data_IF_213297834461
#
_entry.id   IF_213297834461
#
_cell.length_a   1.000
_cell.length_b   1.000
_cell.length_c   1.000
_cell.angle_alpha   90.00
_cell.angle_beta   90.00
_cell.angle_gamma   90.00
#
_symmetry.space_group_name_H-M   'P 1'
#
loop_
_entity.id
_entity.type
_entity.pdbx_description
1 polymer ?
#
# COMPACT_ATOMS: atom_id res chain seq x y z
N UNK A 1 3.26 -8.35 -23.82
CA UNK A 1 2.09 -7.95 -22.38
C UNK A 1 2.41 -9.97 -21.82
N UNK A 2 3.00 -9.32 -20.63
CA UNK A 2 3.16 -10.46 -19.38
C UNK A 2 1.83 -11.16 -18.88
N UNK A 3 1.50 -12.30 -19.43
CA UNK A 3 0.23 -12.89 -19.48
C UNK A 3 -0.16 -13.43 -17.68
N UNK A 4 0.82 -12.69 -16.91
CA UNK A 4 1.01 -13.51 -15.51
C UNK A 4 0.67 -12.29 -14.95
N UNK A 5 0.21 -12.42 -13.07
CA UNK A 5 0.55 -11.46 -12.05
C UNK A 5 1.36 -10.86 -11.62
N UNK A 6 1.78 -9.21 -11.35
CA UNK A 6 2.18 -8.57 -11.14
C UNK A 6 3.34 -9.13 -9.78
N UNK A 7 2.48 -9.21 -8.73
CA UNK A 7 2.58 -9.52 -7.84
C UNK A 7 1.83 -10.71 -7.26
N UNK A 8 2.25 -12.21 -6.60
CA UNK A 8 1.74 -13.63 -6.54
C UNK A 8 2.84 -13.96 -5.21
N UNK A 9 2.14 -13.89 -4.59
CA UNK A 9 2.53 -14.86 -2.88
C UNK A 9 1.65 -16.38 -3.11
N UNK A 10 2.92 -17.48 -2.57
CA UNK A 10 2.55 -18.55 -2.86
C UNK A 10 2.42 -19.42 -1.67
N UNK A 11 1.51 -19.67 -0.61
CA UNK A 11 1.45 -20.61 0.49
C UNK A 11 2.26 -20.34 1.41
N UNK A 12 2.54 -18.67 2.02
CA UNK A 12 3.42 -18.05 2.85
C UNK A 12 3.14 -18.53 4.20
N UNK A 13 4.33 -18.26 5.04
CA UNK A 13 3.98 -18.69 6.51
C UNK A 13 5.44 -18.11 6.63
N UNK A 14 4.85 -17.14 8.21
CA UNK A 14 5.75 -16.14 8.47
C UNK A 14 5.70 -16.16 9.75
N UNK A 15 6.34 -16.18 10.31
CA UNK A 15 7.26 -16.03 12.16
C UNK A 15 7.41 -14.88 12.23
N UNK A 16 7.02 -14.71 13.76
CA UNK A 16 7.90 -14.10 14.65
C UNK A 16 8.11 -14.55 15.77
N UNK A 17 8.95 -15.24 16.11
CA UNK A 17 9.96 -16.50 16.92
C UNK A 17 9.12 -17.50 16.72
N UNK A 18 8.39 -17.83 18.38
CA UNK A 18 7.53 -19.04 17.72
C UNK A 18 6.08 -19.01 17.43
N UNK A 19 5.63 -16.90 17.50
CA UNK A 19 4.36 -17.16 16.86
C UNK A 19 4.25 -16.44 15.39
N UNK A 20 3.55 -17.78 14.74
CA UNK A 20 2.99 -17.87 13.25
C UNK A 20 2.38 -16.74 13.01
N UNK A 21 2.91 -15.62 12.36
CA UNK A 21 1.61 -14.51 12.09
C UNK A 21 1.32 -14.45 10.71
N UNK A 22 1.54 -15.27 9.44
CA UNK A 22 0.70 -16.12 8.32
C UNK A 22 0.97 -17.07 8.10
N UNK A 23 -0.13 -17.27 7.73
CA UNK A 23 -0.38 -19.52 8.05
C UNK A 23 -0.95 -19.30 5.85
N UNK A 24 -0.12 -20.04 5.42
CA UNK A 24 0.16 -20.62 4.01
C UNK A 24 -1.07 -19.13 3.05
N UNK A 25 -0.53 -18.49 3.09
CA UNK A 25 -1.27 -16.86 2.66
C UNK A 25 -1.30 -17.21 0.73
N UNK A 26 -1.97 -17.49 0.73
CA UNK A 26 -2.14 -17.65 -1.20
C UNK A 26 -2.63 -15.97 -1.54
N UNK A 27 -2.33 -15.13 -2.54
CA UNK A 27 -2.95 -14.04 -3.32
C UNK A 27 -2.58 -14.11 -4.40
N UNK A 28 -2.74 -13.03 -5.25
CA UNK A 28 -2.52 -12.35 -6.48
C UNK A 28 -2.93 -10.92 -6.78
N UNK A 29 -1.87 -10.40 -7.36
CA UNK A 29 -2.66 -8.73 -8.00
C UNK A 29 -1.93 -8.71 -9.42
N UNK A 30 -3.04 -8.64 -10.12
CA UNK A 30 -2.63 -8.06 -11.93
C UNK A 30 -2.07 -6.81 -11.57
N UNK A 31 -1.87 -6.36 -13.36
CA UNK A 31 -1.38 -4.83 -13.38
C UNK A 31 -2.19 -4.34 -13.90
N UNK A 32 -2.02 -2.72 -13.30
CA UNK A 32 -3.18 -2.03 -13.33
C UNK A 32 -4.72 -2.58 -12.56
N UNK A 33 -4.22 -3.54 -11.54
CA UNK A 33 -5.12 -3.72 -11.09
C UNK A 33 -5.50 -3.20 -9.67
N UNK A 34 -6.48 -2.58 -8.79
CA UNK A 34 -6.84 -2.22 -7.44
C UNK A 34 -7.32 -3.27 -6.47
N UNK A 35 -5.88 -4.37 -5.51
CA UNK A 35 -6.41 -5.12 -4.70
C UNK A 35 -6.25 -4.77 -3.51
N UNK A 36 -7.59 -5.14 -2.49
CA UNK A 36 -7.42 -4.47 -1.31
C UNK A 36 -7.68 -6.00 0.00
N UNK A 37 -6.61 -5.75 0.89
CA UNK A 37 -6.62 -6.94 1.66
C UNK A 37 -7.15 -6.20 2.93
N UNK A 38 -8.22 -6.62 3.28
CA UNK A 38 -9.07 -6.06 4.67
C UNK A 38 -9.07 -7.17 5.65
N UNK A 39 -9.15 -6.60 6.59
CA UNK A 39 -9.18 -7.68 8.09
C UNK A 39 -8.90 -6.54 9.67
N UNK A 40 -9.28 -7.36 10.39
CA UNK A 40 -9.33 -6.77 12.00
C UNK A 40 -7.48 -6.28 12.27
N UNK A 41 -7.50 -5.99 13.32
CA UNK A 41 -6.26 -5.37 14.01
C UNK A 41 -5.42 -6.59 14.57
N UNK A 42 -4.32 -7.08 14.14
CA UNK A 42 -3.72 -8.17 14.15
C UNK A 42 -3.63 -9.15 13.40
N UNK A 43 -4.90 -9.41 12.06
CA UNK A 43 -4.79 -10.24 11.28
C UNK A 43 -3.51 -10.58 10.18
N UNK A 44 -2.85 -10.34 10.50
CA UNK A 44 -1.58 -10.29 9.79
C UNK A 44 -1.02 -9.38 8.73
N UNK A 45 -2.19 -8.53 8.27
CA UNK A 45 -1.96 -6.97 7.09
C UNK A 45 -0.86 -6.71 7.26
N UNK A 46 -0.01 -6.06 8.09
CA UNK A 46 1.42 -5.21 8.35
C UNK A 46 1.99 -6.54 7.59
N UNK A 47 2.33 -7.35 8.54
CA UNK A 47 3.29 -8.57 8.77
C UNK A 47 3.08 -9.20 7.05
N UNK A 48 2.31 -9.17 6.44
CA UNK A 48 2.14 -9.81 5.03
C UNK A 48 2.98 -8.16 3.54
N UNK A 49 2.65 -7.17 4.19
CA UNK A 49 3.65 -6.34 3.88
C UNK A 49 4.76 -5.77 3.36
N UNK A 50 5.25 -6.25 5.25
CA UNK A 50 6.20 -6.16 5.61
C UNK A 50 7.49 -7.49 4.90
N UNK A 51 6.75 -7.81 4.87
CA UNK A 51 7.44 -9.50 4.19
C UNK A 51 7.42 -9.19 2.62
N UNK A 52 7.17 -8.64 1.96
CA UNK A 52 6.72 -8.53 0.84
C UNK A 52 8.46 -7.75 0.17
N UNK A 53 8.61 -7.18 1.69
CA UNK A 53 10.18 -6.22 1.66
C UNK A 53 10.95 -7.26 2.31
N UNK A 54 10.98 -8.25 2.84
CA UNK A 54 11.86 -9.35 3.10
C UNK A 54 12.06 -9.26 4.82
N UNK A 55 11.37 -8.73 5.46
CA UNK A 55 11.46 -8.20 7.26
C UNK A 55 9.87 -7.88 7.90
N UNK A 56 9.89 -9.42 8.20
CA UNK A 56 10.12 -10.88 8.32
C UNK A 56 10.42 -11.23 7.34
N UNK A 57 11.38 -12.36 7.14
CA UNK A 57 11.89 -13.36 5.33
C UNK A 57 10.50 -14.41 6.10
N UNK A 58 9.63 -14.90 4.96
CA UNK A 58 9.14 -16.08 4.45
C UNK A 58 10.12 -17.22 5.07
N UNK A 59 9.41 -17.97 6.02
CA UNK A 59 9.57 -19.19 6.41
C UNK A 59 9.85 -20.42 5.24
N UNK A 60 8.37 -20.15 5.04
CA UNK A 60 7.95 -21.17 3.81
C UNK A 60 7.29 -20.14 2.48
N UNK A 61 7.18 -20.88 1.37
CA UNK A 61 6.30 -20.64 0.35
C UNK A 61 7.21 -19.57 -0.51
N UNK A 62 6.45 -18.83 -1.43
CA UNK A 62 6.99 -17.93 -2.12
C UNK A 62 6.63 -16.13 -2.84
N UNK A 63 6.94 -15.61 -2.78
CA UNK A 63 6.89 -14.13 -3.25
C UNK A 63 7.32 -14.12 -4.60
N UNK A 64 6.71 -13.87 -6.02
CA UNK A 64 7.06 -13.46 -7.22
C UNK A 64 6.68 -11.95 -7.93
N UNK A 65 7.41 -11.64 -7.93
CA UNK A 65 7.07 -10.00 -8.72
C UNK A 65 7.73 -10.32 -9.60
N UNK A 66 6.58 -10.00 -10.65
CA UNK A 66 6.73 -10.00 -12.35
C UNK A 66 7.65 -11.52 -12.65
N UNK A 67 7.48 -12.58 -12.03
CA UNK A 67 7.78 -13.73 -12.52
C UNK A 67 8.88 -13.99 -11.89
N UNK A 68 9.53 -12.99 -10.77
CA UNK A 68 10.57 -13.35 -10.60
C UNK A 68 10.93 -13.61 -9.36
N UNK A 69 11.45 -14.30 -8.29
CA UNK A 69 11.28 -14.73 -6.67
C UNK A 69 11.57 -13.79 -6.34
N UNK A 70 11.40 -12.98 -5.39
CA UNK A 70 11.76 -11.85 -5.09
C UNK A 70 11.76 -12.62 -3.26
N UNK A 71 11.45 -13.35 -2.93
CA UNK A 71 11.24 -14.19 -1.19
C UNK A 71 12.63 -13.67 -0.01
N UNK A 72 13.86 -13.74 -0.95
CA UNK A 72 15.01 -13.33 -0.20
C UNK A 72 15.43 -12.58 -0.51
N UNK A 73 14.91 -11.59 -1.48
CA UNK A 73 15.62 -10.30 -2.24
C UNK A 73 15.82 -9.00 -1.03
N UNK A 74 16.62 -8.27 -1.17
CA UNK A 74 17.32 -6.91 -0.48
C UNK A 74 15.91 -6.16 -0.32
N UNK A 75 15.37 -5.27 0.47
CA UNK A 75 14.22 -4.57 0.40
C UNK A 75 15.28 -3.37 -0.63
N UNK A 76 16.48 -2.94 -0.68
CA UNK A 76 16.79 -2.12 -2.22
C UNK A 76 16.33 -2.62 -2.59
N UNK A 77 16.86 -4.26 -3.39
CA UNK A 77 16.85 -4.50 -4.45
C UNK A 77 14.62 -4.62 -4.75
N UNK A 78 14.09 -4.68 -3.93
CA UNK A 78 12.72 -4.64 -4.23
C UNK A 78 12.34 -3.28 -4.78
N UNK A 79 12.92 -2.26 -3.64
CA UNK A 79 12.14 -1.19 -4.24
C UNK A 79 13.00 -0.27 -5.72
N UNK A 80 14.31 -0.73 -5.82
CA UNK A 80 14.52 0.00 -7.01
C UNK A 80 14.04 -1.40 -8.23
N UNK A 81 13.38 -2.23 -7.94
CA UNK A 81 12.73 -2.96 -8.88
C UNK A 81 11.01 -2.63 -9.50
N UNK A 82 10.61 -1.71 -8.61
CA UNK A 82 9.58 -1.06 -8.99
C UNK A 82 8.41 -1.22 -7.82
N UNK A 83 8.35 -1.83 -6.48
CA UNK A 83 7.46 -1.94 -5.77
C UNK A 83 8.08 -0.73 -4.33
N UNK A 84 6.32 0.02 -4.13
CA UNK A 84 6.71 1.19 -3.14
C UNK A 84 5.85 0.90 -2.20
N UNK A 85 6.03 1.42 -1.06
CA UNK A 85 5.34 1.56 0.05
C UNK A 85 4.70 2.63 0.70
N UNK A 86 3.76 3.11 0.92
CA UNK A 86 3.16 3.97 2.18
C UNK A 86 2.76 3.29 3.58
N UNK A 87 3.99 3.21 4.11
CA UNK A 87 3.59 2.79 5.60
C UNK A 87 2.78 3.21 6.48
N UNK A 88 2.03 2.52 7.42
CA UNK A 88 1.28 3.02 8.54
C UNK A 88 1.86 4.11 9.12
N UNK A 89 1.21 5.07 9.94
CA UNK A 89 1.29 6.41 10.70
C UNK A 89 2.72 7.04 10.23
N UNK A 90 2.57 6.81 8.41
CA UNK A 90 2.83 8.22 7.38
C UNK A 90 4.43 8.16 7.37
N UNK A 91 5.11 7.67 8.45
CA UNK A 91 7.22 7.87 8.77
C UNK A 91 7.72 8.59 7.83
N UNK A 92 6.75 10.01 7.86
CA UNK A 92 7.39 11.30 6.83
C UNK A 92 9.00 11.52 7.90
N UNK A 93 9.76 12.17 7.45
CA UNK A 93 11.07 12.56 8.02
C UNK A 93 10.71 14.03 8.80
N UNK A 94 11.21 13.98 9.83
CA UNK A 94 10.33 15.27 10.44
C UNK A 94 10.83 16.63 10.26
N UNK A 95 11.80 16.33 10.26
CA UNK A 95 12.83 17.98 10.39
C UNK A 95 13.32 18.08 8.93
N UNK A 96 13.10 17.66 8.12
CA UNK A 96 12.79 17.69 6.54
C UNK A 96 11.59 18.36 5.72
N UNK A 97 12.05 19.81 4.97
CA UNK A 97 10.84 20.13 4.36
C UNK A 97 10.11 19.19 3.40
N UNK A 98 8.69 19.77 2.89
CA UNK A 98 7.83 18.56 2.04
C UNK A 98 9.11 18.29 0.70
N UNK A 99 9.50 19.43 0.13
CA UNK A 99 10.25 19.09 -1.06
C UNK A 99 11.69 17.85 -0.93
N UNK A 100 12.27 17.93 0.43
CA UNK A 100 13.24 17.50 0.84
C UNK A 100 12.59 15.95 0.85
N UNK A 101 11.25 15.97 1.67
CA UNK A 101 10.86 14.26 2.11
C UNK A 101 10.70 13.77 0.56
N UNK A 102 10.21 14.50 -0.51
CA UNK A 102 9.43 14.30 -1.69
C UNK A 102 10.94 13.45 -2.45
N UNK A 103 12.04 14.08 -2.30
CA UNK A 103 13.56 13.23 -2.86
C UNK A 103 13.96 12.45 -2.63
N UNK A 104 13.71 12.16 -0.89
CA UNK A 104 13.92 10.96 -0.71
C UNK A 104 13.79 9.56 -0.97
N UNK A 105 12.22 10.50 -1.55
CA UNK A 105 11.27 8.83 -2.87
C UNK A 105 12.03 8.60 -3.86
N UNK A 106 13.60 9.33 -4.37
CA UNK A 106 14.02 8.82 -5.33
C UNK A 106 14.86 8.03 -5.33
N UNK A 107 15.75 7.76 -4.09
CA UNK A 107 16.61 7.53 -3.86
C UNK A 107 16.78 5.75 -4.34
N UNK A 108 15.85 4.93 -4.82
CA UNK A 108 15.55 3.51 -4.95
C UNK A 108 15.87 3.87 -6.34
N UNK A 109 15.37 4.89 -7.27
CA UNK A 109 15.88 4.93 -8.67
C UNK A 109 17.06 6.11 -9.72
N UNK A 110 17.72 6.92 -8.46
CA UNK A 110 18.07 7.78 -8.73
C UNK A 110 17.42 9.34 -9.23
N UNK A 111 18.16 10.22 -9.00
CA UNK A 111 17.49 12.06 -9.22
C UNK A 111 16.98 11.90 -10.84
N UNK A 112 17.59 11.44 -11.87
CA UNK A 112 17.38 11.67 -13.28
C UNK A 112 16.30 12.51 -13.76
N UNK A 113 15.02 12.09 -12.73
CA UNK A 113 13.40 12.69 -13.05
C UNK A 113 13.01 13.13 -11.99
N UNK A 114 13.57 13.30 -10.86
CA UNK A 114 13.06 14.27 -9.50
C UNK A 114 12.40 15.49 -9.64
N UNK A 115 12.59 16.44 -10.40
CA UNK A 115 12.30 17.63 -11.10
C UNK A 115 10.90 17.31 -11.48
N UNK A 116 10.64 16.38 -12.40
CA UNK A 116 9.28 16.24 -13.28
C UNK A 116 8.13 15.20 -11.97
N UNK A 117 9.35 14.57 -11.51
CA UNK A 117 8.39 13.81 -10.77
C UNK A 117 7.95 14.52 -9.69
N UNK A 118 8.47 15.51 -9.09
CA UNK A 118 8.32 16.18 -8.07
C UNK A 118 7.01 17.50 -8.44
N UNK A 119 7.06 17.85 -9.79
CA UNK A 119 5.76 18.47 -10.55
C UNK A 119 4.89 18.03 -10.41
N UNK A 120 4.97 16.47 -11.06
CA UNK A 120 3.81 15.53 -10.68
C UNK A 120 2.96 15.42 -9.39
N UNK A 121 4.25 15.24 -8.43
CA UNK A 121 3.39 15.14 -6.93
C UNK A 121 2.57 16.27 -6.24
N UNK A 122 3.58 17.58 -7.10
CA UNK A 122 2.44 18.60 -6.70
C UNK A 122 1.18 19.09 -7.17
N UNK A 123 1.06 18.62 -8.80
CA UNK A 123 -0.13 18.43 -9.83
C UNK A 123 -0.98 17.32 -8.68
N UNK A 124 -0.55 16.38 -8.88
CA UNK A 124 -1.80 15.31 -7.90
C UNK A 124 -1.81 16.18 -5.96
N UNK A 125 -1.04 16.52 -5.65
CA UNK A 125 -1.55 16.97 -4.37
C UNK A 125 -0.90 18.52 -4.00
N UNK A 126 -2.07 18.79 -4.48
CA UNK A 126 -1.63 20.76 -4.39
C UNK A 126 -1.23 21.54 -3.08
N UNK A 127 -1.86 20.50 -2.03
CA UNK A 127 -1.28 21.08 -0.78
C UNK A 127 -0.15 20.69 -0.26
N UNK A 128 0.43 19.99 -0.80
CA UNK A 128 2.16 20.38 -0.59
C UNK A 128 2.36 21.36 -1.22
N UNK A 129 2.45 21.55 -2.73
CA UNK A 129 3.00 22.57 -3.40
C UNK A 129 2.93 24.17 -2.33
N UNK A 130 1.45 24.09 -2.26
CA UNK A 130 1.40 25.60 -1.36
C UNK A 130 2.82 25.23 -0.16
N UNK A 131 3.18 24.33 0.49
CA UNK A 131 3.46 23.82 1.80
C UNK A 131 5.25 23.72 1.45
N UNK A 132 5.78 23.78 0.23
CA UNK A 132 6.68 23.22 -0.55
C UNK A 132 8.02 23.12 0.58
N UNK A 133 8.11 24.33 1.06
CA UNK A 133 9.54 24.61 1.89
C UNK A 133 9.19 24.23 3.51
N UNK A 134 7.62 23.96 3.73
CA UNK A 134 7.34 23.47 5.09
C UNK A 134 8.10 22.36 5.52
N UNK A 135 8.02 22.71 6.93
CA UNK A 135 9.00 21.24 8.19
C UNK A 135 7.89 20.29 7.94
N UNK A 136 7.95 19.21 7.84
CA UNK A 136 7.11 17.96 7.95
C UNK A 136 6.28 17.70 9.05
N UNK A 137 7.28 17.69 10.33
CA UNK A 137 6.37 17.81 11.48
C UNK A 137 5.81 18.83 12.13
N UNK A 138 5.69 19.99 11.45
CA UNK A 138 4.32 21.33 11.25
C UNK A 138 3.03 20.84 10.63
N UNK A 139 2.94 19.89 10.05
CA UNK A 139 1.67 19.79 9.05
C UNK A 139 0.77 18.76 9.99
N UNK A 140 -0.31 18.68 9.39
CA UNK A 140 -1.37 17.87 10.06
C UNK A 140 -1.00 16.85 9.41
N UNK A 141 -1.83 15.84 10.67
CA UNK A 141 -1.89 14.28 9.82
C UNK A 141 -1.99 13.94 8.74
N UNK A 142 -3.29 14.90 7.82
CA UNK A 142 -3.84 14.43 7.08
C UNK A 142 -2.76 14.87 5.70
N UNK A 143 -1.71 16.26 5.65
CA UNK A 143 -0.68 16.33 4.66
C UNK A 143 0.01 15.78 5.00
N UNK A 144 0.57 15.05 6.14
CA UNK A 144 1.76 14.30 6.26
C UNK A 144 1.21 12.37 5.30
N UNK A 145 0.22 12.51 5.36
CA UNK A 145 -0.04 11.51 4.74
C UNK A 145 -0.29 11.26 3.31
N UNK A 146 -0.86 12.94 2.89
CA UNK A 146 -0.23 12.98 1.01
C UNK A 146 0.83 12.79 0.98
N UNK A 147 1.80 13.56 1.74
CA UNK A 147 3.34 13.31 1.95
C UNK A 147 3.96 11.89 1.96
N UNK A 148 3.64 11.25 2.45
CA UNK A 148 4.04 9.77 2.69
C UNK A 148 3.77 8.87 1.15
N UNK A 149 2.55 8.99 0.66
CA UNK A 149 2.04 8.86 -0.57
C UNK A 149 2.84 9.28 -1.72
N UNK A 150 2.67 10.98 -1.74
CA UNK A 150 3.65 11.08 -3.10
C UNK A 150 4.99 10.70 -2.72
N UNK A 151 5.79 10.63 -1.81
CA UNK A 151 7.07 10.22 -1.61
C UNK A 151 6.86 9.02 -2.04
N UNK A 152 6.30 8.12 -1.44
CA UNK A 152 6.34 6.58 -2.04
C UNK A 152 6.22 6.73 -3.97
N UNK A 153 5.57 7.64 -4.27
CA UNK A 153 5.07 7.69 -6.11
C UNK A 153 6.67 8.55 -6.77
N UNK A 154 7.18 8.99 -6.04
CA UNK A 154 8.94 9.86 -6.69
C UNK A 154 9.60 8.57 -7.31
N UNK A 155 9.54 7.07 -6.41
CA UNK A 155 9.91 6.07 -6.91
C UNK A 155 9.65 5.32 -8.45
N UNK A 156 8.69 6.19 -9.02
CA UNK A 156 8.15 5.53 -10.22
C UNK A 156 7.35 4.06 -10.23
N UNK A 157 6.69 3.74 -9.22
CA UNK A 157 6.78 2.45 -8.92
C UNK A 157 5.51 1.82 -10.06
N UNK A 158 5.37 0.27 -10.10
CA UNK A 158 4.53 -0.04 -10.81
C UNK A 158 3.37 -0.88 -9.90
N UNK A 159 4.24 -1.10 -8.98
CA UNK A 159 3.06 -1.32 -7.91
C UNK A 159 3.15 -0.66 -6.33
N UNK A 160 2.33 -0.10 -5.98
CA UNK A 160 2.24 0.94 -4.93
C UNK A 160 1.19 -0.01 -3.71
N UNK A 161 2.00 -0.34 -2.66
CA UNK A 161 1.83 -0.93 -1.56
C UNK A 161 1.02 0.48 -0.48
N UNK A 162 -0.24 0.38 -0.14
CA UNK A 162 -0.28 1.51 0.86
C UNK A 162 -0.90 0.79 2.28
N UNK A 163 -0.51 1.19 3.75
CA UNK A 163 -0.82 0.51 4.81
C UNK A 163 -1.59 1.38 5.66
N UNK A 164 -2.53 1.27 5.70
CA UNK A 164 -4.35 1.98 6.68
C UNK A 164 -3.95 3.41 6.21
N UNK A 165 -3.92 3.61 4.96
CA UNK A 165 -3.75 5.61 4.49
C UNK A 165 -4.52 6.32 5.06
N UNK A 166 -6.01 5.58 5.73
CA UNK A 166 -6.85 6.70 6.12
C UNK A 166 -6.81 6.42 7.69
N UNK A 167 -6.29 5.34 8.26
CA UNK A 167 -6.29 5.45 9.91
C UNK A 167 -6.56 6.78 10.76
N UNK A 168 -6.89 7.18 11.59
CA UNK A 168 -6.72 8.49 12.55
C UNK A 168 -7.29 10.02 11.54
N UNK A 169 -7.45 10.07 10.58
CA UNK A 169 -7.93 10.93 9.60
C UNK A 169 -9.05 11.22 9.70
N UNK A 170 -9.36 12.67 9.44
CA UNK A 170 -10.73 13.16 9.30
C UNK A 170 -11.10 12.67 8.14
N UNK A 171 -12.63 12.82 8.50
CA UNK A 171 -13.48 12.24 7.25
C UNK A 171 -13.25 13.25 5.68
N UNK A 172 -12.93 13.81 5.68
CA UNK A 172 -12.96 14.76 4.56
C UNK A 172 -11.45 14.64 4.04
N UNK A 173 -10.20 14.46 4.10
CA UNK A 173 -9.05 13.68 4.16
C UNK A 173 -9.07 12.60 3.43
N UNK A 174 -10.05 11.67 4.26
CA UNK A 174 -9.96 10.25 3.41
C UNK A 174 -10.50 10.38 2.35
N UNK A 175 -11.78 11.01 2.26
CA UNK A 175 -12.36 11.32 1.00
C UNK A 175 -11.43 12.01 0.20
N UNK A 176 -10.44 13.07 0.51
CA UNK A 176 -9.45 13.31 -0.82
C UNK A 176 -8.55 12.46 -0.66
N UNK A 177 -7.80 11.50 -0.02
CA UNK A 177 -6.82 10.62 -0.57
C UNK A 177 -7.59 9.58 -0.83
N UNK A 178 -8.62 8.97 -1.03
CA UNK A 178 -9.55 7.75 -1.68
C UNK A 178 -9.88 8.17 -3.18
N UNK A 179 -9.86 9.75 -3.61
CA UNK A 179 -10.37 10.17 -5.05
C UNK A 179 -9.04 10.22 -5.78
N UNK A 180 -8.05 10.45 -4.84
CA UNK A 180 -6.53 10.75 -5.78
C UNK A 180 -6.20 9.51 -5.81
N UNK A 181 -6.32 8.29 -4.66
CA UNK A 181 -6.18 6.85 -5.36
C UNK A 181 -7.11 6.60 -6.36
N UNK A 182 -8.22 7.04 -6.80
CA UNK A 182 -8.99 6.62 -7.82
C UNK A 182 -8.71 7.25 -8.97
N UNK A 183 -7.90 8.22 -9.12
CA UNK A 183 -7.35 9.12 -10.19
C UNK A 183 -6.15 8.26 -10.55
N UNK A 184 -5.16 7.75 -9.97
CA UNK A 184 -3.68 6.57 -10.05
C UNK A 184 -4.50 5.70 -10.34
N UNK A 185 -4.99 4.81 -9.75
CA UNK A 185 -5.98 3.96 -10.78
C UNK A 185 -6.31 3.99 -12.11
N UNK A 186 -7.64 4.73 -12.23
CA UNK A 186 -7.85 5.38 -13.62
C UNK A 186 -6.41 5.29 -14.56
N UNK A 187 -5.00 5.64 -14.32
CA UNK A 187 -3.90 5.83 -14.96
C UNK A 187 -3.60 4.25 -14.92
N UNK A 188 -3.70 3.30 -14.63
CA UNK A 188 -3.26 2.47 -14.87
C UNK A 188 -2.20 1.87 -13.44
N UNK A 189 -2.37 2.76 -12.44
CA UNK A 189 -1.26 2.29 -11.71
C UNK A 189 -1.88 0.84 -10.73
N UNK A 190 -1.10 -0.24 -10.67
CA UNK A 190 -1.59 -1.28 -10.01
C UNK A 190 -1.53 -1.03 -8.08
N UNK A 191 -2.41 -0.81 -7.56
CA UNK A 191 -2.38 -0.90 -6.12
C UNK A 191 -2.92 -1.79 -5.30
N UNK A 192 -2.28 -1.89 -3.79
CA UNK A 192 -2.33 -2.97 -3.31
C UNK A 192 -2.46 -2.12 -2.16
N UNK A 193 -3.87 -2.18 -1.67
CA UNK A 193 -4.36 -1.41 -0.36
C UNK A 193 -5.03 -1.99 0.62
N UNK A 194 -4.11 -2.14 1.83
CA UNK A 194 -4.21 -2.49 3.25
C UNK A 194 -5.18 -2.13 4.18
N UNK A 195 -6.28 -2.16 4.64
CA UNK A 195 -7.39 -1.06 5.43
C UNK A 195 -8.17 -2.23 6.61
N UNK A 196 -8.32 -1.74 7.73
CA UNK A 196 -8.82 -1.87 8.62
C UNK A 196 -10.58 -1.47 8.21
N UNK A 197 -10.76 -0.48 7.48
CA UNK A 197 -12.07 0.19 7.19
C UNK A 197 -12.53 -0.09 6.15
N UNK A 198 -13.46 -1.23 6.01
CA UNK A 198 -14.07 -1.87 4.46
C UNK A 198 -14.15 -1.09 3.61
N UNK A 199 -15.21 -0.10 3.82
CA UNK A 199 -16.26 0.50 3.32
C UNK A 199 -15.67 0.86 2.17
N UNK A 200 -14.20 2.16 2.24
CA UNK A 200 -13.45 3.15 1.30
C UNK A 200 -12.93 1.94 0.66
N UNK A 201 -12.20 1.25 1.16
CA UNK A 201 -11.07 0.10 0.37
C UNK A 201 -11.88 -0.60 -0.95
N UNK A 202 -13.21 -0.99 -0.68
CA UNK A 202 -13.80 -2.41 -0.87
C UNK A 202 -14.35 -1.49 -2.27
N UNK A 203 -14.92 0.14 -1.85
CA UNK A 203 -15.43 0.39 -3.07
C UNK A 203 -14.05 1.17 -4.40
N UNK A 204 -13.07 1.66 -3.65
CA UNK A 204 -11.96 1.27 -4.73
C UNK A 204 -11.47 0.12 -5.37
N UNK A 205 -11.71 -1.26 -4.76
CA UNK A 205 -10.92 -2.19 -5.09
C UNK A 205 -11.77 -3.31 -6.50
N UNK A 206 -11.01 -3.35 -7.44
CA UNK A 206 -11.72 -4.25 -8.40
C UNK A 206 -11.72 -5.67 -7.86
N UNK A 207 -10.87 -6.26 -7.18
CA UNK A 207 -10.77 -7.38 -6.10
C UNK A 207 -10.23 -7.18 -4.52
N UNK A 208 -10.95 -8.00 -3.65
CA UNK A 208 -10.01 -8.02 -2.63
C UNK A 208 -9.87 -9.23 -1.61
N UNK A 209 -9.54 -9.16 -0.83
CA UNK A 209 -9.07 -10.58 0.12
C UNK A 209 -9.70 -10.15 1.74
N UNK A 210 -10.03 -11.10 2.47
CA UNK A 210 -10.35 -10.82 3.77
C UNK A 210 -8.96 -11.64 4.47
N UNK A 211 -8.77 -11.42 5.51
CA UNK A 211 -7.81 -11.74 6.03
C UNK A 211 -8.19 -11.93 8.20
N UNK A 212 -8.18 -13.05 8.32
CA UNK A 212 -8.17 -13.35 9.50
C UNK A 212 -7.29 -14.44 10.40
N UNK A 213 -6.99 -13.88 11.54
CA UNK A 213 -5.47 -14.69 11.71
C UNK A 213 -4.36 -15.47 11.36
N UNK A 214 -3.79 -14.40 10.17
CA UNK A 214 -2.53 -14.89 9.31
C UNK A 214 -3.23 -15.82 8.15
N UNK A 215 -4.68 -15.92 8.18
CA UNK A 215 -5.17 -16.82 6.84
C UNK A 215 -6.09 -16.22 5.97
N UNK A 216 -6.14 -16.41 4.99
CA UNK A 216 -7.39 -15.44 3.49
C UNK A 216 -8.20 -16.66 3.92
N UNK A 217 -9.84 -15.62 4.24
CA UNK A 217 -10.78 -16.78 4.36
C UNK A 217 -11.39 -16.26 3.52
N UNK A 218 -11.54 -15.53 2.69
CA UNK A 218 -12.53 -14.73 1.51
C UNK A 218 -11.76 -14.01 0.65
N UNK A 219 -12.86 -14.54 -0.69
CA UNK A 219 -11.83 -13.45 -1.30
C UNK A 219 -13.35 -13.29 -2.66
N UNK A 220 -13.24 -11.55 -3.44
CA UNK A 220 -14.17 -11.31 -4.19
C UNK A 220 -13.96 -9.93 -4.81
N UNK A 221 -14.84 -9.35 -5.55
CA UNK A 221 -15.00 -8.20 -6.09
C UNK A 221 -15.09 -6.96 -5.06
N UNK A 222 -14.98 -6.26 -5.12
CA UNK A 222 -15.10 -5.02 -4.00
C UNK A 222 -16.58 -5.40 -3.82
N UNK A 223 -17.68 -4.73 -4.90
CA UNK A 223 -18.82 -5.05 -5.14
C UNK A 223 -19.45 -6.60 -4.08
N UNK A 224 -19.25 -7.18 -4.56
CA UNK A 224 -19.57 -8.74 -4.27
C UNK A 224 -19.40 -8.65 -2.51
N UNK A 225 -17.84 -7.93 -1.92
CA UNK A 225 -17.74 -7.96 -0.17
C UNK A 225 -18.44 -6.97 0.32
N UNK A 226 -18.81 -6.57 -0.09
CA UNK A 226 -19.61 -4.66 -0.23
C UNK A 226 -21.15 -5.73 0.48
N UNK A 227 -21.63 -6.30 -0.14
CA UNK A 227 -22.40 -7.01 0.12
C UNK A 227 -22.84 -8.08 0.82
N UNK A 228 -21.96 -8.64 1.59
CA UNK A 228 -21.62 -10.19 1.67
C UNK A 228 -21.63 -9.46 3.06
N UNK A 229 -22.61 -10.77 4.01
CA UNK A 229 -22.83 -10.40 5.22
C UNK A 229 -21.98 -10.80 6.24
N UNK A 230 -20.86 -11.53 6.18
CA UNK A 230 -19.78 -12.08 6.96
C UNK A 230 -19.27 -10.76 6.82
N UNK A 231 -18.55 -10.37 5.84
CA UNK A 231 -18.06 -8.92 5.69
C UNK A 231 -19.08 -7.68 6.54
N UNK A 232 -19.89 -7.72 6.14
CA UNK A 232 -20.65 -6.38 6.77
C UNK A 232 -20.74 -6.48 8.45
N UNK A 233 -21.16 -7.78 8.37
CA UNK A 233 -21.13 -7.78 10.26
C UNK A 233 -19.87 -7.60 10.64
N UNK A 234 -18.76 -8.06 10.52
CA UNK A 234 -17.37 -8.01 11.15
C UNK A 234 -16.66 -6.40 10.51
N UNK A 235 -17.11 -5.76 9.62
CA UNK A 235 -15.99 -4.55 9.19
C UNK A 235 -16.94 -3.40 8.52
N UNK A 236 -17.81 -3.83 8.23
CA UNK A 236 -18.70 -2.40 7.84
C UNK A 236 -19.67 -1.71 8.93
N UNK A 237 -19.78 -2.32 9.97
CA UNK A 237 -20.74 -1.48 11.03
C UNK A 237 -22.00 -2.41 10.68
N UNK A 238 -22.24 -3.38 11.15
CA UNK A 238 -23.50 -3.72 10.87
C UNK A 238 -24.91 -2.95 11.45
N UNK A 239 -25.68 -2.26 10.63
CA UNK A 239 -27.17 -1.93 11.03
C UNK A 239 -28.39 -2.48 10.24
#
# INVERSE_FOLDING_TARGET
>A
MTTGPILELKDLDVYYGPIQALKKVSLHINEGETVSLIGSNGAGKSTLLMSIFGQPRAESGQILYRGVDITHKSSHYIASNGIAQSPEGRRVFPDMTVEENLLMGTIPIGDKYASEDMQRMFELFPRLKERRTQRAMTMSGGEQQMLAIARALMSRPKLLLLDEPSLGLAPIVVKQIFATLRELAATGMTIFLVEQNANHALKLSDRAYVMVNGEIRLSGTGKELLVNEEVRNAYLGGH
#
